data_IF_312554549574
#
_entry.id   IF_312554549574
#
_cell.length_a   1.000
_cell.length_b   1.000
_cell.length_c   1.000
_cell.angle_alpha   90.00
_cell.angle_beta   90.00
_cell.angle_gamma   90.00
#
_symmetry.space_group_name_H-M   'P 1'
#
loop_
_entity.id
_entity.type
_entity.pdbx_description
1 polymer ?
#
# COMPACT_ATOMS: atom_id res chain seq x y z
N UNK A 1 3.61 -13.99 40.90
CA UNK A 1 4.73 -13.86 39.85
C UNK A 1 3.51 -13.99 38.71
N UNK A 2 3.61 -13.16 37.64
CA UNK A 2 2.65 -13.40 36.51
C UNK A 2 3.18 -14.15 35.35
N UNK A 3 3.09 -15.27 34.92
CA UNK A 3 3.34 -15.85 34.20
C UNK A 3 3.51 -15.40 32.72
N UNK A 4 4.42 -14.99 31.77
CA UNK A 4 5.17 -14.66 30.86
C UNK A 4 4.21 -15.65 29.58
N UNK A 5 4.47 -16.74 30.17
CA UNK A 5 3.98 -17.27 28.85
C UNK A 5 2.18 -17.57 28.72
N UNK A 6 1.62 -17.43 29.33
CA UNK A 6 0.08 -16.66 29.63
C UNK A 6 -0.54 -15.36 28.92
N UNK A 7 0.66 -14.59 29.72
CA UNK A 7 0.72 -13.11 29.22
C UNK A 7 0.46 -13.01 27.72
N UNK A 8 1.67 -13.90 27.19
CA UNK A 8 2.08 -13.74 25.41
C UNK A 8 0.93 -14.24 24.33
N UNK A 9 0.58 -15.69 25.42
CA UNK A 9 -0.67 -16.35 24.56
C UNK A 9 -1.78 -15.05 24.67
N UNK A 10 -2.42 -14.70 25.52
CA UNK A 10 -3.56 -14.07 25.48
C UNK A 10 -3.11 -12.68 24.89
N UNK A 11 -2.22 -11.98 24.44
CA UNK A 11 -1.95 -11.08 23.43
C UNK A 11 -1.68 -11.39 22.19
N UNK A 12 -1.48 -12.38 21.93
CA UNK A 12 -1.17 -13.80 20.49
C UNK A 12 -2.72 -13.43 20.04
N UNK A 13 -3.53 -13.89 20.84
CA UNK A 13 -4.73 -14.75 20.29
C UNK A 13 -6.04 -13.59 19.94
N UNK A 14 -5.27 -12.03 20.39
CA UNK A 14 -6.06 -10.84 19.90
C UNK A 14 -5.70 -10.45 19.20
N UNK A 15 -4.57 -11.08 18.41
CA UNK A 15 -3.92 -10.59 17.09
C UNK A 15 -4.63 -11.51 16.41
N UNK A 16 -5.36 -10.92 15.13
CA UNK A 16 -5.21 -11.95 13.95
C UNK A 16 -4.92 -11.23 12.99
N UNK A 17 -3.82 -12.20 12.05
CA UNK A 17 -3.21 -11.76 10.73
C UNK A 17 -3.70 -13.09 9.79
N UNK A 18 -4.16 -12.27 8.73
CA UNK A 18 -4.98 -13.45 7.74
C UNK A 18 -3.62 -12.66 6.82
N UNK A 19 -3.64 -12.98 5.09
CA UNK A 19 -3.16 -13.08 4.02
C UNK A 19 -4.10 -13.27 2.73
N UNK A 20 -3.75 -12.81 1.84
CA UNK A 20 -4.59 -12.81 0.42
C UNK A 20 -3.43 -12.58 -0.49
N UNK A 21 -3.76 -12.96 -1.68
CA UNK A 21 -2.93 -12.60 -3.13
C UNK A 21 -4.30 -12.01 -3.61
N UNK A 22 -3.86 -10.49 -3.63
CA UNK A 22 -5.23 -9.69 -4.44
C UNK A 22 -4.56 -8.70 -5.79
N UNK A 23 -5.10 -8.79 -6.97
CA UNK A 23 -4.71 -7.97 -7.87
C UNK A 23 -5.06 -6.47 -7.57
N UNK A 24 -4.06 -5.66 -8.21
CA UNK A 24 -4.07 -4.36 -8.35
C UNK A 24 -5.25 -3.57 -8.67
N UNK A 25 -6.13 -4.50 -9.84
CA UNK A 25 -7.77 -4.52 -10.45
C UNK A 25 -8.65 -3.95 -8.99
N UNK A 26 -8.30 -4.99 -8.64
CA UNK A 26 -9.44 -5.25 -6.93
C UNK A 26 -9.03 -4.48 -6.06
N UNK A 27 -7.84 -4.12 -6.15
CA UNK A 27 -7.62 -3.22 -4.68
C UNK A 27 -7.70 -1.71 -5.31
N UNK A 28 -7.76 -1.30 -6.94
CA UNK A 28 -8.67 -0.30 -7.08
C UNK A 28 -9.94 -0.02 -7.00
N UNK A 29 -10.55 -1.41 -7.10
CA UNK A 29 -11.96 -1.06 -7.13
C UNK A 29 -12.73 -1.15 -5.60
N UNK A 30 -11.72 -2.00 -4.62
CA UNK A 30 -11.84 -1.69 -3.04
C UNK A 30 -12.06 -0.55 -3.01
N UNK A 31 -10.65 0.86 -3.32
CA UNK A 31 -10.17 1.69 -3.00
C UNK A 31 -11.61 2.66 -3.46
N UNK A 32 -12.11 2.72 -4.60
CA UNK A 32 -13.17 3.00 -5.27
C UNK A 32 -14.44 3.14 -4.65
N UNK A 33 -14.90 1.70 -4.40
CA UNK A 33 -15.98 1.39 -3.03
C UNK A 33 -15.78 2.28 -1.93
N UNK A 34 -14.78 2.23 -1.40
CA UNK A 34 -14.11 2.96 -0.32
C UNK A 34 -14.65 1.93 1.37
N UNK A 35 -14.09 0.38 0.71
CA UNK A 35 -13.77 -0.50 1.11
C UNK A 35 -12.01 -0.66 1.73
N UNK A 36 -11.39 0.27 0.88
CA UNK A 36 -10.15 0.05 1.11
C UNK A 36 -10.03 1.71 1.24
N UNK A 37 -9.38 2.20 2.18
CA UNK A 37 -8.71 3.49 2.28
C UNK A 37 -7.34 4.03 2.66
N UNK A 38 -6.67 5.05 2.51
CA UNK A 38 -5.71 5.54 3.06
C UNK A 38 -5.77 6.84 3.89
N UNK A 39 -5.65 7.53 5.02
CA UNK A 39 -6.06 8.25 6.11
C UNK A 39 -5.24 9.78 5.28
N UNK A 40 -6.39 10.85 6.00
CA UNK A 40 -5.07 12.04 5.12
C UNK A 40 -4.26 12.45 5.38
N UNK A 41 -3.60 11.90 7.15
CA UNK A 41 -2.25 11.86 7.45
C UNK A 41 -1.53 10.92 6.99
N UNK A 42 -1.44 9.53 6.43
CA UNK A 42 -0.61 8.86 5.69
C UNK A 42 -0.45 9.62 4.12
N UNK A 43 -1.79 10.00 3.83
CA UNK A 43 -1.59 11.14 1.60
C UNK A 43 -0.51 11.74 1.96
N UNK A 44 -0.03 12.70 2.90
CA UNK A 44 1.08 13.74 2.92
C UNK A 44 2.26 12.84 2.70
N UNK A 45 2.41 11.83 3.39
CA UNK A 45 3.31 10.89 3.44
C UNK A 45 3.71 10.36 2.12
N UNK A 46 2.78 10.54 0.86
CA UNK A 46 2.94 9.98 -0.60
C UNK A 46 4.00 10.91 -1.01
N UNK A 47 5.47 10.75 -1.44
CA UNK A 47 6.87 11.33 -1.46
C UNK A 47 7.54 10.78 -2.33
N UNK A 48 7.35 9.77 -2.73
CA UNK A 48 8.05 9.19 -3.65
C UNK A 48 8.00 9.74 -4.96
N UNK A 49 9.71 10.46 -5.61
CA UNK A 49 9.65 10.95 -7.01
C UNK A 49 9.84 9.95 -7.82
N UNK A 50 9.73 11.14 -9.01
CA UNK A 50 8.66 10.11 -10.15
C UNK A 50 9.74 9.58 -10.70
N UNK A 51 10.70 9.13 -10.46
CA UNK A 51 11.67 8.12 -10.86
C UNK A 51 11.44 6.77 -10.15
N UNK A 52 11.05 6.93 -8.59
CA UNK A 52 10.66 5.85 -7.71
C UNK A 52 9.51 5.11 -7.93
N UNK A 53 8.25 5.99 -8.56
CA UNK A 53 7.39 5.51 -9.50
C UNK A 53 7.18 4.92 -10.09
N UNK A 54 8.16 5.47 -11.20
CA UNK A 54 8.86 4.99 -12.86
C UNK A 54 9.10 3.41 -12.55
N UNK A 55 10.04 3.59 -11.80
CA UNK A 55 11.06 1.80 -11.14
C UNK A 55 10.15 1.44 -10.81
N UNK A 56 8.57 1.57 -9.95
CA UNK A 56 7.66 0.32 -9.26
C UNK A 56 7.02 -0.19 -10.17
N UNK A 57 6.56 0.90 -11.42
CA UNK A 57 5.34 0.64 -12.44
C UNK A 57 6.55 -0.22 -13.44
N UNK A 58 7.38 -0.17 -13.71
CA UNK A 58 8.30 -0.88 -14.44
C UNK A 58 8.43 -2.33 -13.86
N UNK A 59 8.86 -2.32 -12.46
CA UNK A 59 8.44 -3.32 -11.95
C UNK A 59 7.66 -4.43 -12.05
N UNK A 60 6.52 -3.62 -11.71
CA UNK A 60 4.97 -4.34 -12.36
C UNK A 60 5.16 -4.93 -13.66
N UNK A 61 5.64 -4.13 -14.53
CA UNK A 61 5.34 -4.58 -16.15
C UNK A 61 6.06 -5.75 -16.11
N UNK A 62 7.13 -5.69 -15.36
CA UNK A 62 8.35 -7.00 -15.79
C UNK A 62 8.05 -8.04 -15.23
N UNK A 63 6.99 -7.82 -14.40
CA UNK A 63 6.34 -9.55 -13.06
C UNK A 63 7.86 -8.99 -12.39
N UNK A 64 8.45 -8.36 -11.68
CA UNK A 64 9.38 -8.50 -10.62
C UNK A 64 8.71 -8.61 -9.25
N UNK A 65 8.99 -9.19 -8.23
CA UNK A 65 8.16 -9.84 -6.97
C UNK A 65 8.11 -7.99 -6.24
N UNK A 66 7.05 -7.74 -5.61
CA UNK A 66 6.87 -6.87 -5.07
C UNK A 66 6.65 -6.92 -3.46
N UNK A 67 7.17 -6.41 -2.28
CA UNK A 67 6.60 -5.97 -1.18
C UNK A 67 5.12 -6.08 -0.53
N UNK A 68 4.92 -6.92 0.25
CA UNK A 68 3.59 -6.95 0.35
C UNK A 68 3.04 -5.56 1.01
N UNK A 69 1.84 -5.28 0.56
CA UNK A 69 0.79 -4.03 1.40
C UNK A 69 0.42 -4.95 3.17
N UNK A 70 0.51 -4.11 3.53
CA UNK A 70 -0.64 -4.37 4.88
C UNK A 70 -1.54 -3.41 5.27
N UNK A 71 -2.37 -4.03 5.50
CA UNK A 71 -3.51 -2.99 6.08
C UNK A 71 -4.13 -3.43 7.15
N UNK A 72 -4.89 -2.78 8.26
CA UNK A 72 -5.57 -2.74 9.23
C UNK A 72 -7.31 -3.03 9.12
N UNK A 73 -7.63 -3.87 9.39
CA UNK A 73 -9.33 -3.97 9.11
C UNK A 73 -9.95 -3.31 10.37
N UNK A 74 -11.00 -2.41 10.18
CA UNK A 74 -12.00 -1.52 11.11
C UNK A 74 -12.85 -2.31 11.18
N UNK A 75 -13.59 -2.12 12.51
CA UNK A 75 -14.84 -2.49 13.24
C UNK A 75 -16.12 -2.81 11.99
N UNK A 76 -15.73 -2.17 10.68
CA UNK A 76 -16.68 -2.09 10.09
C UNK A 76 -16.47 -3.42 8.60
N UNK A 77 -15.04 -3.89 8.82
CA UNK A 77 -14.64 -4.75 7.77
C UNK A 77 -13.85 -3.80 6.79
N UNK A 78 -13.38 -2.36 7.08
CA UNK A 78 -13.12 -1.87 5.62
C UNK A 78 -11.42 -2.04 5.71
N UNK A 79 -10.62 -1.74 5.18
CA UNK A 79 -9.25 -2.01 5.19
C UNK A 79 -8.47 -0.71 5.00
N UNK A 80 -7.43 -0.49 6.03
CA UNK A 80 -6.76 1.07 6.23
C UNK A 80 -5.22 0.98 6.13
N UNK A 81 -4.74 1.00 4.86
CA UNK A 81 -3.44 0.49 4.57
C UNK A 81 -2.45 1.32 5.10
N UNK A 82 -1.94 0.36 6.47
CA UNK A 82 -0.45 0.78 6.95
C UNK A 82 0.82 0.61 6.60
N UNK A 83 1.20 0.08 5.56
CA UNK A 83 2.57 0.22 5.00
C UNK A 83 2.01 -0.66 3.32
N UNK A 84 2.87 0.09 2.98
CA UNK A 84 2.79 -0.07 1.22
C UNK A 84 2.23 1.40 0.48
N UNK A 85 2.26 2.46 1.15
CA UNK A 85 0.98 3.13 1.25
C UNK A 85 1.94 4.23 -0.06
N UNK A 86 3.36 4.29 -0.57
CA UNK A 86 3.72 4.57 -2.04
C UNK A 86 3.60 3.49 -2.87
N UNK A 87 3.38 2.87 -2.96
CA UNK A 87 3.04 1.15 -3.82
C UNK A 87 2.16 1.84 -4.53
N UNK A 88 1.41 1.72 -3.46
CA UNK A 88 -0.56 1.69 -3.92
C UNK A 88 -0.83 2.77 -4.67
N UNK A 89 -0.45 4.17 -4.06
CA UNK A 89 -0.44 5.56 -4.21
C UNK A 89 0.04 5.64 -5.76
N UNK A 90 1.03 5.03 -6.13
CA UNK A 90 1.43 4.74 -7.30
C UNK A 90 0.84 4.17 -8.63
N UNK A 91 0.31 2.95 -8.23
CA UNK A 91 -0.43 2.32 -9.20
C UNK A 91 -1.91 3.60 -9.34
N UNK A 92 -2.86 3.85 -8.48
CA UNK A 92 -3.70 4.39 -8.17
C UNK A 92 -3.42 5.97 -8.72
N UNK A 93 -2.54 6.68 -8.75
CA UNK A 93 -2.06 7.91 -9.34
C UNK A 93 -1.81 7.98 -11.17
N UNK A 94 -1.11 6.48 -11.40
CA UNK A 94 -1.10 5.90 -12.95
C UNK A 94 -2.18 6.04 -13.60
N UNK A 95 -3.47 4.89 -12.94
CA UNK A 95 -4.63 5.15 -13.30
C UNK A 95 -5.72 5.82 -13.23
N UNK A 96 -5.28 7.30 -12.62
CA UNK A 96 -6.07 8.58 -11.86
C UNK A 96 -7.15 8.11 -11.36
N UNK A 97 -7.46 7.34 -10.21
CA UNK A 97 -8.28 6.79 -9.46
C UNK A 97 -8.18 7.23 -7.75
N UNK A 98 -6.85 8.51 -7.74
CA UNK A 98 -6.67 8.79 -6.44
C UNK A 98 -7.76 9.77 -6.27
N UNK A 99 -8.86 9.90 -5.28
CA UNK A 99 -10.10 10.63 -5.15
C UNK A 99 -9.38 11.96 -4.18
N UNK A 100 -8.61 11.45 -3.17
CA UNK A 100 -8.24 12.76 -2.27
C UNK A 100 -6.69 13.71 -2.78
N UNK A 101 -6.08 13.03 -3.73
CA UNK A 101 -5.21 13.84 -4.52
C UNK A 101 -5.05 13.77 -5.80
N UNK A 102 -6.27 14.42 -6.13
CA UNK A 102 -6.36 14.35 -7.75
C UNK A 102 -5.20 15.48 -8.67
N UNK A 103 -4.74 16.14 -8.13
CA UNK A 103 -3.32 16.87 -8.78
C UNK A 103 -2.66 15.84 -9.15
N UNK A 104 -2.28 14.12 -8.19
CA UNK A 104 -1.39 14.01 -8.35
C UNK A 104 -1.44 12.71 -9.22
N UNK A 105 -2.96 12.40 -9.71
CA UNK A 105 -3.17 11.44 -10.96
C UNK A 105 -2.63 12.04 -11.93
N UNK A 106 -2.63 10.77 -13.16
CA UNK A 106 -1.79 10.92 -14.78
C UNK A 106 -0.48 10.70 -14.40
N UNK A 107 -0.21 10.04 -13.98
CA UNK A 107 1.50 9.43 -13.10
C UNK A 107 2.28 9.85 -14.52
N UNK A 108 2.89 10.76 -15.32
CA UNK A 108 3.80 10.61 -16.33
C UNK A 108 4.80 10.00 -16.06
N UNK A 109 5.21 8.92 -16.50
CA UNK A 109 6.75 8.35 -16.37
C UNK A 109 7.77 8.58 -17.03
N UNK A 110 8.78 8.86 -16.42
CA UNK A 110 10.29 9.26 -16.85
C UNK A 110 11.00 8.24 -17.38
N UNK A 111 12.37 7.54 -17.76
CA UNK A 111 13.18 6.96 -18.43
C UNK A 111 13.13 5.95 -17.12
N UNK A 112 12.51 4.55 -16.92
CA UNK A 112 12.58 3.36 -16.41
C UNK A 112 14.35 3.14 -16.91
N UNK A 113 14.48 2.07 -15.46
CA UNK A 113 16.16 2.00 -15.15
C UNK A 113 16.41 0.68 -16.14
N UNK A 114 15.38 -0.18 -16.74
CA UNK A 114 15.41 -1.41 -17.71
C UNK A 114 15.06 -1.20 -19.06
N UNK A 115 13.91 -0.24 -18.88
CA UNK A 115 13.19 0.38 -20.20
C UNK A 115 13.20 1.73 -20.03
N UNK A 116 13.93 2.11 -21.01
CA UNK A 116 14.54 3.58 -21.33
C UNK A 116 12.86 4.36 -22.10
N UNK A 117 12.12 3.36 -22.75
CA UNK A 117 11.39 3.50 -23.61
C UNK A 117 10.03 4.34 -22.78
N UNK A 118 10.04 4.04 -21.54
CA UNK A 118 8.89 4.27 -20.40
C UNK A 118 9.16 5.94 -20.74
N UNK A 119 9.73 6.86 -21.10
CA UNK A 119 9.55 8.50 -20.97
C UNK A 119 8.37 9.18 -21.47
N UNK A 120 8.13 10.06 -21.05
CA UNK A 120 6.69 10.24 -21.03
C UNK A 120 5.66 9.37 -21.06
N UNK A 121 5.37 8.01 -20.94
CA UNK A 121 4.36 7.48 -20.91
C UNK A 121 3.01 7.55 -19.96
N UNK A 122 2.01 8.04 -20.10
CA UNK A 122 1.55 7.95 -19.38
C UNK A 122 0.37 6.54 -19.79
N UNK A 123 -0.67 6.23 -18.67
CA UNK A 123 -1.49 5.77 -18.83
C UNK A 123 -2.42 5.84 -20.14
N UNK A 124 -2.85 6.79 -20.49
CA UNK A 124 -3.29 6.73 -22.18
C UNK A 124 -2.63 6.32 -23.63
N UNK A 125 -1.37 6.46 -23.36
CA UNK A 125 -0.20 6.45 -24.43
C UNK A 125 -0.11 4.72 -24.20
N UNK A 126 -0.50 3.96 -22.95
CA UNK A 126 -0.17 2.77 -22.53
C UNK A 126 -0.77 1.67 -23.33
N UNK A 127 -0.29 0.60 -24.10
CA UNK A 127 -0.94 -0.62 -24.82
C UNK A 127 -1.78 -0.77 -24.04
N UNK A 128 -3.16 -1.51 -24.18
CA UNK A 128 -4.11 -1.78 -23.42
C UNK A 128 -3.85 -3.06 -22.69
N UNK A 129 -2.75 -4.20 -23.77
CA UNK A 129 -2.33 -5.22 -23.18
C UNK A 129 -1.58 -5.21 -21.86
N UNK A 130 -0.48 -4.12 -22.09
CA UNK A 130 0.00 -3.71 -20.77
C UNK A 130 -0.58 -3.04 -19.62
N UNK A 131 -1.74 -1.83 -19.88
CA UNK A 131 -2.86 -2.34 -18.91
C UNK A 131 -3.16 -2.99 -17.81
N UNK A 132 -3.78 -3.91 -18.69
CA UNK A 132 -4.02 -5.09 -18.10
C UNK A 132 -3.34 -6.02 -17.81
N UNK A 133 -2.28 -6.06 -17.85
CA UNK A 133 -0.44 -6.44 -16.89
C UNK A 133 -0.48 -6.56 -15.67
N UNK A 134 -0.54 -4.64 -15.73
CA UNK A 134 -0.49 -3.81 -14.26
C UNK A 134 -2.11 -4.30 -13.72
N UNK A 135 -3.10 -4.46 -14.46
CA UNK A 135 -4.15 -4.22 -13.56
C UNK A 135 -3.97 -5.84 -13.23
N UNK A 136 -3.58 -6.79 -13.08
CA UNK A 136 -3.77 -8.25 -12.93
C UNK A 136 -2.74 -8.62 -12.07
N UNK A 137 -1.34 -7.63 -12.27
CA UNK A 137 -0.41 -8.26 -11.47
C UNK A 137 -0.43 -8.41 -9.80
N UNK A 138 -0.10 -9.35 -9.33
CA UNK A 138 -0.70 -9.48 -7.73
C UNK A 138 0.42 -8.91 -7.12
N UNK A 139 0.01 -8.66 -5.89
CA UNK A 139 0.13 -8.48 -4.50
C UNK A 139 -0.26 -8.99 -3.47
N UNK A 140 0.64 -9.58 -2.82
CA UNK A 140 0.18 -10.03 -1.14
C UNK A 140 -0.38 -9.16 -0.48
N UNK A 141 -1.48 -9.14 0.31
CA UNK A 141 -2.07 -8.41 1.13
C UNK A 141 -1.61 -9.22 2.91
N UNK A 142 -1.22 -8.35 3.46
CA UNK A 142 -1.45 -9.07 5.01
C UNK A 142 -2.33 -8.13 5.92
N UNK A 143 -3.25 -8.63 5.96
CA UNK A 143 -4.43 -7.93 6.81
C UNK A 143 -4.30 -8.46 8.69
N UNK A 144 -4.44 -7.00 9.46
CA UNK A 144 -4.31 -7.33 10.49
C UNK A 144 -5.40 -6.56 11.39
N UNK A 145 -6.16 -7.96 11.92
CA UNK A 145 -7.38 -7.47 12.69
C UNK A 145 -6.85 -7.66 14.27
N UNK A 146 -7.60 -6.53 15.23
CA UNK A 146 -7.50 -6.74 16.32
C UNK A 146 -8.89 -6.79 16.80
N UNK A 147 -9.03 -7.19 18.14
CA UNK A 147 -10.02 -7.10 19.04
C UNK A 147 -10.05 -5.43 19.69
N UNK A 148 -10.86 -4.80 20.33
CA UNK A 148 -11.72 -3.45 19.42
C UNK A 148 -10.95 -2.62 21.01
N UNK A 149 -10.26 -3.70 21.98
CA UNK A 149 -9.66 -2.98 23.42
C UNK A 149 -8.19 -2.44 22.95
N UNK A 150 -7.66 -2.70 22.30
CA UNK A 150 -6.38 -1.86 22.10
C UNK A 150 -6.23 -1.69 20.50
N UNK A 151 -5.81 -0.15 20.38
CA UNK A 151 -5.26 0.12 19.10
C UNK A 151 -4.16 -0.01 18.50
N UNK A 152 -4.14 -1.56 18.02
CA UNK A 152 -2.68 -1.72 17.48
C UNK A 152 -2.22 -1.09 16.49
N UNK A 153 -2.57 -0.33 15.54
CA UNK A 153 -2.24 0.01 14.37
C UNK A 153 -1.35 0.87 14.59
N UNK A 154 -1.33 1.56 15.28
CA UNK A 154 -0.03 2.48 15.34
C UNK A 154 1.06 1.86 16.17
N UNK A 155 1.35 0.75 16.77
CA UNK A 155 2.42 -0.26 16.90
C UNK A 155 2.85 -1.08 16.11
N UNK A 156 1.71 -1.61 14.71
CA UNK A 156 1.95 -2.54 13.58
C UNK A 156 3.07 -1.36 13.04
N UNK A 157 1.93 0.02 12.55
CA UNK A 157 2.99 0.77 11.94
C UNK A 157 4.09 1.17 12.51
N UNK A 158 4.21 1.60 13.70
CA UNK A 158 5.65 1.41 13.79
C UNK A 158 6.54 0.06 14.27
N UNK A 159 6.12 -0.73 13.96
CA UNK A 159 7.57 -1.87 14.27
C UNK A 159 7.70 -2.38 12.44
N UNK A 160 6.72 -2.14 11.80
CA UNK A 160 7.06 -2.38 10.03
C UNK A 160 7.39 -1.18 9.73
N UNK A 161 7.57 0.07 9.85
CA UNK A 161 8.39 1.01 9.29
C UNK A 161 9.46 1.85 10.32
N UNK A 162 9.88 1.84 11.54
CA UNK A 162 10.87 1.96 12.54
C UNK A 162 12.03 0.88 13.09
N UNK A 163 11.78 -0.32 11.94
CA UNK A 163 13.29 -1.32 12.26
C UNK A 163 14.49 -0.76 11.65
N UNK A 164 14.03 -0.02 10.79
CA UNK A 164 15.36 0.64 10.39
C UNK A 164 15.97 1.81 10.40
N UNK A 165 15.25 2.89 10.95
CA UNK A 165 15.80 4.41 12.12
C UNK A 165 14.15 4.91 12.77
N UNK A 166 14.17 5.57 13.46
CA UNK A 166 13.43 6.04 14.06
C UNK A 166 12.53 7.39 13.47
N UNK A 167 10.87 7.05 13.55
CA UNK A 167 10.50 7.61 12.26
C UNK A 167 10.55 9.54 13.23
N UNK A 168 9.82 10.40 12.03
CA UNK A 168 10.47 11.90 12.47
C UNK A 168 8.95 12.04 13.45
N UNK A 169 9.18 13.11 14.03
CA UNK A 169 7.60 13.38 15.12
C UNK A 169 6.26 14.10 14.20
N UNK A 170 6.48 14.18 13.37
CA UNK A 170 5.82 14.84 12.07
C UNK A 170 4.74 13.41 12.01
N UNK A 171 5.30 12.32 11.85
CA UNK A 171 4.81 11.10 11.41
C UNK A 171 3.91 10.27 12.62
N UNK A 172 3.90 10.91 14.01
CA UNK A 172 3.71 10.50 15.22
C UNK A 172 2.30 10.85 15.76
N UNK A 173 1.76 12.15 14.92
CA UNK A 173 0.81 13.06 15.24
C UNK A 173 -0.76 12.78 14.90
#
# INVERSE_FOLDING_TARGET
>A
MIDIEEVITKKRNSLKADRLDMSFGELMNMFEDGDLFITPEYQRAFRWSNFQQTRFIESVLLGIPIPPIFVAEDDKGKWEVVDGLQRISTIFSFFGVLTNLPEKNNLKLCKGEMVAELDNITIDALPIRLKTTIKRAVCRVEIVRWDSNEDIRYELFNRLNTGASPLSDQEIR
#
